data_IF_985130697916
#
_entry.id   IF_985130697916
#
_cell.length_a   1.000
_cell.length_b   1.000
_cell.length_c   1.000
_cell.angle_alpha   90.00
_cell.angle_beta   90.00
_cell.angle_gamma   90.00
#
_symmetry.space_group_name_H-M   'P 1'
#
loop_
_entity.id
_entity.type
_entity.pdbx_description
1 polymer ?
#
# COMPACT_ATOMS: atom_id res chain seq x y z
N UNK A 1 13.19 -28.52 24.06
CA UNK A 1 12.85 -27.16 23.31
C UNK A 1 13.91 -27.03 22.08
N UNK A 2 13.27 -26.84 21.03
CA UNK A 2 14.07 -26.84 19.96
C UNK A 2 14.25 -25.37 20.07
N UNK A 3 15.90 -24.82 19.72
CA UNK A 3 16.11 -23.37 20.16
C UNK A 3 16.14 -22.99 18.79
N UNK A 4 14.84 -21.71 18.76
CA UNK A 4 14.84 -21.05 17.26
C UNK A 4 15.74 -19.62 17.38
N UNK A 5 16.21 -19.95 16.11
CA UNK A 5 17.19 -18.82 16.16
C UNK A 5 16.48 -17.60 14.90
N UNK A 6 16.18 -16.41 15.42
CA UNK A 6 16.17 -15.94 14.50
C UNK A 6 17.23 -14.74 13.75
N UNK A 7 17.32 -15.37 12.63
CA UNK A 7 18.08 -14.88 10.96
C UNK A 7 17.55 -13.48 10.90
N UNK A 8 16.83 -13.26 10.39
CA UNK A 8 16.17 -12.08 10.09
C UNK A 8 15.39 -11.32 10.84
N UNK A 9 14.83 -10.25 10.75
CA UNK A 9 14.07 -9.17 11.52
C UNK A 9 13.23 -7.77 11.05
N UNK A 10 12.68 -7.81 10.14
CA UNK A 10 12.38 -6.26 9.70
C UNK A 10 11.19 -6.04 9.56
N UNK A 11 10.75 -4.62 9.85
CA UNK A 11 9.37 -3.85 9.60
C UNK A 11 9.25 -3.45 8.39
N UNK A 12 8.08 -3.72 7.76
CA UNK A 12 8.10 -2.53 6.30
C UNK A 12 8.47 -1.37 6.63
N UNK A 13 8.51 -0.53 5.06
CA UNK A 13 8.84 0.62 5.54
C UNK A 13 7.62 1.72 5.68
N UNK A 14 6.25 1.08 5.19
CA UNK A 14 4.48 1.80 6.08
C UNK A 14 4.75 1.37 7.06
N UNK A 15 5.34 0.10 8.20
CA UNK A 15 4.71 -0.59 9.16
C UNK A 15 3.50 -1.33 8.99
N UNK A 16 3.39 -1.73 7.59
CA UNK A 16 2.10 -2.55 7.99
C UNK A 16 2.13 -4.41 7.89
N UNK A 17 3.68 -4.34 7.76
CA UNK A 17 4.29 -5.57 7.36
C UNK A 17 5.62 -5.91 7.99
N UNK A 18 5.87 -7.21 9.19
CA UNK A 18 6.61 -7.54 9.10
C UNK A 18 7.27 -9.20 8.61
N UNK A 19 8.87 -8.81 8.36
CA UNK A 19 9.38 -10.22 7.62
C UNK A 19 10.17 -10.90 8.76
N UNK A 20 9.89 -11.90 9.41
CA UNK A 20 10.87 -13.03 9.98
C UNK A 20 11.08 -14.12 9.48
N UNK A 21 12.85 -14.03 9.42
CA UNK A 21 13.65 -15.65 9.08
C UNK A 21 13.41 -16.12 10.34
N UNK A 22 13.03 -17.06 10.22
CA UNK A 22 13.77 -18.23 11.72
C UNK A 22 14.08 -19.58 11.21
N UNK A 23 14.87 -19.76 11.75
CA UNK A 23 16.14 -21.05 11.74
C UNK A 23 15.72 -21.93 13.30
N UNK A 24 15.78 -23.36 12.91
CA UNK A 24 15.88 -24.16 14.29
C UNK A 24 16.66 -25.63 13.53
N UNK A 25 16.63 -26.55 14.07
CA UNK A 25 17.52 -27.49 14.04
C UNK A 25 17.41 -28.29 12.58
N UNK A 26 15.96 -28.57 12.21
CA UNK A 26 15.71 -29.22 10.66
C UNK A 26 15.18 -28.23 10.07
N UNK A 27 15.36 -26.92 9.81
CA UNK A 27 14.04 -26.11 8.71
C UNK A 27 14.79 -24.37 9.38
N UNK A 28 14.56 -24.19 7.96
CA UNK A 28 14.30 -22.66 8.14
C UNK A 28 13.37 -21.87 7.08
N UNK A 29 12.31 -21.00 7.81
CA UNK A 29 11.29 -20.62 7.31
C UNK A 29 11.56 -18.89 7.31
N UNK A 30 10.32 -18.88 6.40
CA UNK A 30 10.09 -17.11 6.78
C UNK A 30 8.86 -17.00 6.85
N UNK A 31 8.33 -15.76 7.46
CA UNK A 31 6.96 -15.28 8.06
C UNK A 31 7.05 -13.87 7.56
N UNK A 32 5.39 -13.95 6.91
CA UNK A 32 5.26 -12.39 6.45
C UNK A 32 4.14 -12.03 7.49
N UNK A 33 3.99 -11.38 8.79
CA UNK A 33 3.36 -10.89 9.37
C UNK A 33 2.86 -9.69 9.10
N UNK A 34 1.07 -9.63 9.83
CA UNK A 34 0.92 -8.20 9.52
C UNK A 34 1.05 -7.83 10.66
N UNK A 35 0.59 -6.34 10.64
CA UNK A 35 0.71 -5.48 11.61
C UNK A 35 -0.04 -5.29 12.93
N UNK A 36 -0.89 -7.20 12.99
CA UNK A 36 -0.90 -7.50 14.54
C UNK A 36 -0.34 -8.60 14.97
N UNK A 37 1.13 -9.17 14.36
CA UNK A 37 1.87 -9.84 14.48
C UNK A 37 1.15 -11.20 13.93
N UNK A 38 0.07 -11.57 13.18
CA UNK A 38 -0.49 -12.81 13.17
C UNK A 38 0.54 -13.35 11.41
N UNK A 39 0.65 -14.22 11.43
CA UNK A 39 1.41 -15.24 10.15
C UNK A 39 0.55 -14.93 9.01
N UNK A 40 0.87 -14.37 7.66
CA UNK A 40 -0.02 -14.00 6.37
C UNK A 40 0.21 -15.11 5.77
N UNK A 41 1.82 -15.24 5.45
CA UNK A 41 2.30 -15.98 4.41
C UNK A 41 3.47 -16.83 5.41
N UNK A 42 3.61 -18.07 5.75
CA UNK A 42 4.92 -18.85 5.88
C UNK A 42 5.25 -18.91 4.41
N UNK A 43 6.61 -19.08 4.65
CA UNK A 43 7.78 -19.57 2.85
C UNK A 43 8.46 -20.31 3.62
N UNK A 44 8.74 -21.75 2.95
CA UNK A 44 9.65 -22.29 3.42
C UNK A 44 11.38 -21.87 2.72
N UNK A 45 11.86 -22.33 3.06
CA UNK A 45 13.68 -22.00 2.77
C UNK A 45 14.75 -23.12 2.54
N UNK A 46 14.98 -23.77 3.52
CA UNK A 46 15.59 -24.76 3.39
C UNK A 46 15.26 -25.97 4.33
N UNK A 47 15.72 -27.12 4.16
CA UNK A 47 15.85 -28.16 4.75
C UNK A 47 17.34 -28.46 6.05
N UNK A 48 17.26 -28.57 6.98
CA UNK A 48 18.98 -29.10 7.50
C UNK A 48 19.06 -30.14 7.61
N UNK A 49 18.30 -31.36 7.53
CA UNK A 49 18.12 -32.71 7.77
C UNK A 49 17.22 -33.08 6.28
N UNK A 50 17.34 -34.42 6.49
CA UNK A 50 17.02 -35.24 5.70
C UNK A 50 15.45 -35.02 5.02
N UNK A 51 15.35 -35.17 3.90
CA UNK A 51 13.68 -34.31 3.49
C UNK A 51 13.36 -36.06 3.81
N UNK A 52 12.09 -35.55 3.95
CA UNK A 52 10.61 -37.02 4.43
C UNK A 52 10.28 -37.19 2.88
N UNK A 53 9.87 -38.07 2.42
CA UNK A 53 9.15 -38.74 1.46
C UNK A 53 7.78 -37.91 1.01
N UNK A 54 7.07 -37.79 2.05
CA UNK A 54 5.81 -37.33 1.89
C UNK A 54 5.24 -36.17 3.11
N UNK A 55 4.51 -35.04 2.33
CA UNK A 55 4.72 -34.08 3.54
C UNK A 55 3.92 -34.82 4.99
N UNK A 56 4.72 -34.22 5.86
CA UNK A 56 4.21 -34.47 7.52
C UNK A 56 3.82 -33.64 8.11
N UNK A 57 2.59 -33.76 8.53
CA UNK A 57 1.17 -33.07 8.92
C UNK A 57 1.32 -33.04 10.63
N UNK A 58 2.34 -33.32 11.10
CA UNK A 58 2.01 -33.45 12.23
C UNK A 58 2.84 -32.17 13.30
N UNK A 59 4.36 -31.98 12.93
CA UNK A 59 4.92 -30.63 12.85
C UNK A 59 4.24 -29.60 12.95
N UNK A 60 3.28 -29.02 11.98
CA UNK A 60 2.20 -27.74 11.98
C UNK A 60 2.02 -27.62 13.46
N UNK A 61 1.38 -28.96 14.32
CA UNK A 61 0.75 -28.85 15.76
C UNK A 61 1.42 -27.96 16.62
N UNK A 62 2.81 -28.36 16.24
CA UNK A 62 3.65 -27.70 17.54
C UNK A 62 3.94 -26.82 17.30
N UNK A 63 3.66 -25.81 16.19
CA UNK A 63 4.19 -24.68 15.90
C UNK A 63 5.74 -24.38 15.50
N UNK A 64 6.32 -25.66 14.55
CA UNK A 64 7.32 -25.33 13.87
C UNK A 64 6.74 -26.19 12.40
N UNK A 65 7.90 -25.13 11.86
CA UNK A 65 8.12 -25.14 10.33
C UNK A 65 8.38 -26.80 9.38
N UNK A 66 7.16 -26.89 8.66
CA UNK A 66 7.50 -28.48 7.86
C UNK A 66 9.20 -28.38 7.30
N UNK A 67 9.09 -29.69 7.10
CA UNK A 67 10.37 -29.93 6.22
C UNK A 67 9.18 -30.21 5.00
N UNK A 68 10.68 -29.47 3.65
CA UNK A 68 9.85 -29.75 2.39
C UNK A 68 9.88 -31.27 2.33
N UNK A 69 9.14 -32.76 1.17
CA UNK A 69 9.52 -33.29 1.06
C UNK A 69 10.33 -33.87 -0.02
N UNK A 70 11.24 -34.90 -0.28
CA UNK A 70 12.31 -34.56 -1.14
C UNK A 70 11.98 -34.62 -2.42
N UNK A 71 10.54 -34.52 -3.43
CA UNK A 71 10.14 -34.64 -4.43
C UNK A 71 10.34 -32.89 -4.64
N UNK A 72 10.08 -31.72 -3.87
CA UNK A 72 9.84 -30.92 -3.82
C UNK A 72 11.10 -29.91 -3.44
N UNK A 73 12.75 -30.31 -3.30
CA UNK A 73 13.65 -29.44 -2.79
C UNK A 73 14.89 -29.90 -3.54
N UNK A 74 15.32 -29.34 -3.88
CA UNK A 74 17.05 -29.41 -4.56
C UNK A 74 18.08 -29.80 -3.55
N UNK A 75 17.83 -30.18 -2.44
CA UNK A 75 18.60 -30.47 -1.43
C UNK A 75 18.23 -31.25 -0.50
N UNK A 76 17.79 -32.71 -0.61
CA UNK A 76 16.96 -33.90 0.03
C UNK A 76 17.78 -34.29 1.24
N UNK A 77 18.97 -33.83 0.96
CA UNK A 77 19.87 -34.25 2.40
C UNK A 77 19.79 -33.41 3.25
N UNK A 78 19.20 -32.12 3.12
CA UNK A 78 19.66 -31.23 3.76
C UNK A 78 20.86 -30.35 3.12
N UNK A 79 20.37 -28.98 3.60
CA UNK A 79 22.00 -28.02 3.85
C UNK A 79 22.04 -27.46 4.72
N UNK A 80 23.51 -26.87 4.77
CA UNK A 80 24.02 -25.99 5.91
C UNK A 80 22.83 -25.02 6.17
N UNK A 81 22.93 -24.00 7.44
CA UNK A 81 21.87 -22.71 7.84
C UNK A 81 22.67 -21.92 6.78
N UNK A 82 21.44 -20.85 6.72
CA UNK A 82 21.88 -19.65 6.14
C UNK A 82 23.31 -18.65 7.00
N UNK A 83 24.18 -17.97 6.72
CA UNK A 83 24.59 -16.70 7.68
C UNK A 83 23.54 -15.60 7.36
N UNK A 84 23.56 -15.27 8.63
CA UNK A 84 22.47 -14.43 8.88
C UNK A 84 23.17 -12.92 8.71
N UNK A 85 24.40 -12.92 8.60
CA UNK A 85 25.03 -11.53 7.97
C UNK A 85 24.92 -11.29 6.76
N UNK A 86 24.88 -12.13 5.93
CA UNK A 86 24.79 -11.71 4.23
C UNK A 86 23.36 -11.64 4.42
N UNK A 87 22.01 -12.45 4.55
CA UNK A 87 21.07 -12.00 4.77
C UNK A 87 20.24 -11.07 4.64
N UNK A 88 19.35 -10.34 3.92
CA UNK A 88 18.60 -9.11 4.02
C UNK A 88 17.08 -8.90 3.07
N UNK A 89 16.27 -8.38 3.34
CA UNK A 89 15.35 -7.98 3.28
C UNK A 89 15.36 -6.96 1.84
N UNK A 90 14.08 -7.11 1.32
CA UNK A 90 14.23 -6.20 0.16
C UNK A 90 12.81 -5.84 0.39
N UNK A 91 11.67 -5.15 0.73
CA UNK A 91 10.68 -4.44 0.43
C UNK A 91 10.75 -3.94 -1.27
N UNK A 92 9.50 -4.22 -1.60
CA UNK A 92 8.78 -3.74 -2.83
C UNK A 92 8.56 -2.08 -2.38
N UNK A 93 8.31 -1.44 -3.71
CA UNK A 93 7.88 -0.17 -3.37
C UNK A 93 6.41 0.29 -2.62
N UNK A 94 5.44 -0.62 -3.31
CA UNK A 94 4.49 -0.73 -2.31
C UNK A 94 4.29 -1.14 -0.92
N UNK A 95 5.68 -1.97 0.00
CA UNK A 95 5.98 -1.92 1.12
C UNK A 95 4.91 -2.83 1.77
N UNK A 96 4.03 -3.80 0.89
CA UNK A 96 3.32 -5.21 0.99
C UNK A 96 3.66 -6.33 0.78
N UNK A 97 5.20 -6.52 -0.04
CA UNK A 97 5.96 -7.73 -0.68
C UNK A 97 6.94 -7.44 -0.27
N UNK A 98 7.61 -8.65 -0.25
CA UNK A 98 9.49 -8.60 -0.17
C UNK A 98 10.31 -10.10 -0.39
N UNK A 99 11.28 -9.51 -1.02
CA UNK A 99 12.45 -10.24 -1.10
C UNK A 99 13.19 -10.36 -0.39
N UNK A 100 13.61 -11.92 -0.27
CA UNK A 100 14.90 -12.33 0.38
C UNK A 100 16.24 -12.31 -0.49
N UNK A 101 17.01 -12.10 0.36
CA UNK A 101 18.63 -12.15 -1.03
C UNK A 101 19.49 -12.24 -0.07
N UNK A 102 20.45 -13.38 -0.42
CA UNK A 102 21.87 -13.72 0.52
C UNK A 102 22.89 -13.46 -0.54
N UNK A 103 24.04 -13.77 -0.25
CA UNK A 103 25.66 -13.78 -1.03
C UNK A 103 25.00 -14.52 -2.80
N UNK A 104 24.33 -15.29 -2.87
CA UNK A 104 24.29 -16.22 -4.26
C UNK A 104 23.13 -15.57 -4.97
N UNK A 105 22.36 -14.44 -4.26
CA UNK A 105 21.52 -13.98 -4.69
C UNK A 105 19.92 -13.76 -4.24
N UNK A 106 19.04 -13.95 -5.32
CA UNK A 106 17.60 -14.10 -5.07
C UNK A 106 17.43 -15.16 -4.35
N UNK A 107 16.59 -15.45 -3.11
CA UNK A 107 16.70 -16.65 -1.80
C UNK A 107 14.84 -16.89 -2.03
N UNK A 108 14.50 -15.26 -2.05
CA UNK A 108 12.80 -16.15 -2.10
C UNK A 108 12.04 -14.69 -2.35
N UNK A 109 10.61 -14.71 -3.00
CA UNK A 109 10.01 -14.01 -2.50
C UNK A 109 8.67 -14.00 -2.25
N UNK A 110 8.25 -13.00 -1.54
CA UNK A 110 6.36 -13.02 -0.88
C UNK A 110 6.29 -11.47 -1.49
N UNK A 111 5.29 -12.20 -2.28
CA UNK A 111 4.48 -10.88 -3.13
C UNK A 111 3.36 -10.64 -2.47
N UNK A 112 3.20 -9.43 -2.32
CA UNK A 112 2.36 -8.44 -1.56
C UNK A 112 0.64 -9.86 -1.80
N UNK A 113 0.18 -9.95 -2.93
CA UNK A 113 -0.70 -10.92 -2.94
C UNK A 113 -1.13 -12.05 -2.76
N UNK A 114 0.35 -13.07 -1.79
CA UNK A 114 0.17 -13.78 -1.72
C UNK A 114 -0.27 -14.36 -0.26
N UNK A 115 -0.98 -15.46 -0.23
CA UNK A 115 -2.30 -15.98 0.68
C UNK A 115 -1.80 -17.29 0.88
N UNK A 116 -1.68 -17.90 1.69
CA UNK A 116 -1.03 -18.89 2.30
C UNK A 116 -2.20 -20.24 2.64
N UNK A 117 -3.66 -19.23 2.96
CA UNK A 117 -4.65 -19.81 3.54
C UNK A 117 -5.44 -20.61 2.65
N UNK A 118 -5.20 -19.57 1.22
CA UNK A 118 -5.61 -19.72 -0.36
C UNK A 118 -4.60 -20.46 -1.80
N UNK A 119 -3.67 -21.63 -0.53
CA UNK A 119 -2.90 -22.19 -1.58
C UNK A 119 -1.91 -21.12 -2.36
N UNK A 120 -1.41 -19.77 -1.72
CA UNK A 120 -0.53 -19.45 -2.83
C UNK A 120 0.53 -18.82 -2.06
N UNK A 121 1.41 -19.36 -1.57
CA UNK A 121 2.75 -18.94 -0.60
C UNK A 121 3.18 -18.28 -1.60
N UNK A 122 4.85 -17.68 -1.43
CA UNK A 122 5.59 -17.11 -1.49
C UNK A 122 6.49 -18.25 -2.61
N UNK A 123 7.85 -17.56 -3.19
CA UNK A 123 8.72 -18.27 -4.23
C UNK A 123 9.93 -18.65 -3.34
N UNK A 124 10.38 -19.54 -3.27
CA UNK A 124 11.77 -19.81 -2.90
C UNK A 124 12.58 -20.54 -4.08
N UNK A 125 13.74 -20.41 -3.68
CA UNK A 125 15.15 -20.93 -4.29
C UNK A 125 15.01 -22.06 -4.58
N UNK A 126 15.24 -22.89 -3.30
CA UNK A 126 15.76 -23.84 -3.06
C UNK A 126 14.26 -24.95 -3.40
N UNK A 127 13.04 -24.37 -3.25
CA UNK A 127 12.04 -25.49 -4.03
C UNK A 127 12.30 -25.82 -5.63
N UNK A 128 11.34 -26.84 -5.43
CA UNK A 128 11.35 -27.90 -7.04
C UNK A 128 9.83 -27.44 -6.91
N UNK A 129 9.24 -27.33 -8.30
CA UNK A 129 7.84 -27.20 -8.49
C UNK A 129 6.96 -26.55 -7.57
N UNK A 130 5.94 -26.90 -7.77
CA UNK A 130 5.02 -26.15 -6.52
C UNK A 130 4.64 -27.10 -5.75
N UNK A 131 4.47 -26.69 -4.00
CA UNK A 131 3.80 -27.17 -2.87
C UNK A 131 3.03 -26.37 -2.20
N UNK A 132 2.54 -26.69 -0.83
CA UNK A 132 1.95 -26.16 -0.36
C UNK A 132 2.46 -25.04 0.78
N UNK A 133 4.00 -24.87 0.78
CA UNK A 133 5.24 -24.53 1.58
C UNK A 133 5.56 -23.52 0.83
N UNK A 134 6.34 -23.74 -0.26
CA UNK A 134 6.81 -22.48 -1.41
C UNK A 134 6.80 -23.32 -2.93
N UNK A 135 6.52 -22.18 -3.42
CA UNK A 135 6.56 -22.55 -5.44
C UNK A 135 8.23 -22.20 -5.84
N UNK A 136 8.76 -22.85 -6.37
CA UNK A 136 9.67 -22.62 -7.34
C UNK A 136 10.33 -21.46 -7.50
N UNK A 137 11.30 -20.68 -7.12
CA UNK A 137 11.89 -19.44 -7.59
C UNK A 137 12.16 -19.24 -9.26
N UNK A 138 12.42 -20.45 -9.53
CA UNK A 138 13.91 -20.29 -11.00
C UNK A 138 12.88 -20.53 -12.08
N UNK A 139 11.69 -20.62 -12.07
CA UNK A 139 10.23 -20.15 -13.07
C UNK A 139 9.91 -19.65 -13.16
N UNK A 140 10.23 -18.27 -12.39
CA UNK A 140 10.04 -17.10 -12.43
C UNK A 140 10.52 -16.35 -11.98
N UNK A 141 11.75 -16.39 -11.92
CA UNK A 141 13.42 -15.64 -11.51
C UNK A 141 13.51 -14.61 -12.27
N UNK A 142 13.48 -14.40 -13.68
CA UNK A 142 13.52 -13.52 -14.22
C UNK A 142 13.04 -12.42 -14.48
N UNK A 143 11.34 -12.55 -14.19
CA UNK A 143 10.46 -12.01 -14.31
C UNK A 143 9.87 -11.17 -12.87
N UNK A 144 10.65 -12.08 -11.88
CA UNK A 144 10.75 -11.16 -10.18
C UNK A 144 12.09 -10.20 -9.92
N UNK A 145 12.86 -10.42 -10.43
CA UNK A 145 14.50 -10.30 -10.08
C UNK A 145 14.12 -8.79 -10.64
N UNK A 146 14.05 -8.08 -11.80
CA UNK A 146 13.64 -6.98 -12.12
C UNK A 146 12.96 -5.80 -10.90
N UNK A 147 12.11 -6.18 -10.57
CA UNK A 147 11.38 -6.37 -9.13
C UNK A 147 11.95 -5.48 -8.24
N UNK A 148 12.82 -6.66 -7.58
CA UNK A 148 13.70 -6.54 -6.49
C UNK A 148 14.79 -5.46 -7.05
N UNK A 149 15.78 -5.77 -7.69
CA UNK A 149 16.25 -4.25 -8.76
C UNK A 149 15.41 -3.10 -8.54
N UNK A 150 14.81 -2.82 -8.95
CA UNK A 150 13.84 -1.31 -8.98
C UNK A 150 13.67 -1.28 -7.63
N UNK A 151 12.83 -2.18 -6.90
CA UNK A 151 12.99 -1.57 -5.35
C UNK A 151 14.50 -1.55 -4.38
N UNK A 152 14.89 -2.10 -4.66
CA UNK A 152 16.56 -1.85 -4.43
C UNK A 152 16.36 -0.01 -4.61
N UNK A 153 16.67 0.37 -6.00
CA UNK A 153 16.98 1.40 -6.56
C UNK A 153 16.06 2.67 -5.74
N UNK A 154 14.94 2.34 -5.79
CA UNK A 154 13.43 3.17 -5.07
C UNK A 154 14.11 3.73 -3.88
N UNK A 155 14.55 2.44 -3.14
CA UNK A 155 14.53 2.47 -2.02
C UNK A 155 16.20 3.36 -1.51
N UNK A 156 17.01 3.09 -1.99
CA UNK A 156 18.11 3.80 -1.71
C UNK A 156 17.83 5.40 -2.70
N UNK A 157 17.33 5.63 -3.06
CA UNK A 157 16.55 6.70 -3.76
C UNK A 157 15.70 7.43 -2.48
N UNK A 158 15.00 7.04 -2.40
CA UNK A 158 14.35 7.37 -0.68
C UNK A 158 15.25 8.10 0.42
N UNK A 159 16.34 6.73 0.59
CA UNK A 159 17.31 7.24 1.74
C UNK A 159 18.18 8.79 1.00
N UNK A 160 17.97 8.76 0.13
CA UNK A 160 19.08 9.97 -0.35
C UNK A 160 18.67 11.42 -0.11
N UNK A 161 19.24 12.34 0.09
CA UNK A 161 19.28 13.92 0.67
C UNK A 161 18.60 14.57 -0.59
N UNK A 162 17.62 14.73 -0.25
CA UNK A 162 16.81 15.90 -0.98
C UNK A 162 15.63 14.66 -1.64
N UNK A 163 15.57 13.80 -1.65
CA UNK A 163 14.06 12.26 -2.36
C UNK A 163 12.71 13.35 -1.88
N UNK A 164 12.62 13.48 -0.52
CA UNK A 164 11.01 14.58 -0.28
C UNK A 164 11.07 15.56 -1.18
N UNK A 165 12.19 16.58 -0.89
CA UNK A 165 12.41 17.82 -1.98
C UNK A 165 12.22 17.74 -3.41
N UNK A 166 12.83 16.60 -3.81
CA UNK A 166 12.28 16.55 -5.56
C UNK A 166 10.71 16.20 -5.33
N UNK A 167 9.99 15.20 -4.99
CA UNK A 167 8.43 14.93 -4.68
C UNK A 167 7.97 16.25 -4.51
N UNK A 168 8.08 17.07 -3.36
CA UNK A 168 7.23 18.45 -3.12
C UNK A 168 7.42 19.35 -4.33
N UNK A 169 8.19 19.48 -4.56
CA UNK A 169 8.82 20.27 -5.69
C UNK A 169 8.36 20.23 -7.04
N UNK A 170 8.02 18.46 -7.18
CA UNK A 170 7.08 17.72 -8.40
C UNK A 170 5.86 18.41 -8.09
N UNK A 171 5.26 18.42 -7.13
CA UNK A 171 3.78 18.14 -7.06
C UNK A 171 3.22 19.74 -6.55
N UNK A 172 4.27 20.51 -6.02
CA UNK A 172 3.85 21.48 -5.47
C UNK A 172 3.68 22.97 -6.98
N UNK A 173 4.70 22.36 -7.86
CA UNK A 173 4.84 23.14 -9.22
C UNK A 173 3.96 22.57 -10.19
N UNK A 174 3.36 21.76 -10.24
CA UNK A 174 2.00 21.05 -10.42
C UNK A 174 0.84 21.92 -10.51
N UNK A 175 0.44 21.76 -9.01
CA UNK A 175 -0.61 23.03 -8.41
C UNK A 175 -0.75 24.13 -8.26
N UNK A 176 0.62 24.83 -8.87
CA UNK A 176 0.90 26.30 -9.06
C UNK A 176 0.15 26.43 -9.97
N UNK A 177 0.33 25.36 -11.51
CA UNK A 177 0.09 26.04 -12.65
C UNK A 177 -1.53 25.30 -13.25
N UNK A 178 -2.26 24.33 -12.23
CA UNK A 178 -3.43 24.03 -12.40
C UNK A 178 -4.07 24.42 -11.63
N UNK A 179 -4.12 24.44 -10.40
CA UNK A 179 -5.25 25.07 -9.64
C UNK A 179 -4.64 26.32 -8.62
N UNK A 180 -3.80 27.00 -8.99
CA UNK A 180 -3.31 28.11 -8.56
C UNK A 180 -2.34 29.07 -7.33
N UNK A 181 -2.55 29.82 -6.78
CA UNK A 181 -1.67 30.54 -5.45
C UNK A 181 -1.76 29.66 -4.36
N UNK A 182 -0.15 29.29 -3.91
CA UNK A 182 -0.29 28.61 -2.86
C UNK A 182 -0.74 29.11 -1.57
N UNK A 183 -1.69 28.84 -0.45
CA UNK A 183 -1.69 28.94 0.75
C UNK A 183 -0.83 28.59 1.85
N UNK A 184 -1.30 28.27 3.12
CA UNK A 184 -0.80 27.47 3.93
C UNK A 184 -0.37 26.08 3.96
N UNK A 185 0.69 25.92 4.45
CA UNK A 185 0.83 23.86 3.78
C UNK A 185 1.45 23.35 5.52
N UNK A 186 0.79 22.23 5.77
CA UNK A 186 1.46 21.79 6.80
C UNK A 186 1.78 20.35 6.90
N UNK A 187 2.49 19.82 7.88
CA UNK A 187 2.58 18.41 8.36
C UNK A 187 1.42 17.35 9.03
N UNK A 188 1.38 16.54 7.86
CA UNK A 188 0.17 15.99 8.44
C UNK A 188 0.24 14.06 8.60
N UNK A 189 2.05 13.89 8.57
CA UNK A 189 2.45 12.75 8.75
C UNK A 189 3.00 12.45 10.46
N UNK A 190 2.59 11.25 10.54
CA UNK A 190 2.75 10.36 11.46
C UNK A 190 4.64 9.95 12.14
N UNK A 191 5.31 10.95 11.43
CA UNK A 191 7.06 10.75 11.37
C UNK A 191 7.33 9.89 10.46
N UNK A 192 6.53 8.92 10.43
CA UNK A 192 6.67 7.35 9.14
C UNK A 192 6.64 7.89 7.78
N UNK A 193 7.24 6.94 6.93
CA UNK A 193 6.68 6.59 5.42
C UNK A 193 5.59 6.52 5.71
N UNK A 194 4.36 6.51 4.77
CA UNK A 194 4.58 7.35 3.55
C UNK A 194 4.45 9.07 4.69
N UNK A 195 5.62 9.67 4.21
CA UNK A 195 5.80 11.56 4.28
C UNK A 195 3.92 11.90 3.74
N UNK A 196 3.40 12.92 3.91
CA UNK A 196 2.76 13.36 3.94
C UNK A 196 2.50 15.22 4.80
N UNK A 197 2.16 16.02 3.54
CA UNK A 197 1.96 16.95 3.80
C UNK A 197 0.58 17.52 3.49
N UNK A 198 0.24 18.84 3.81
CA UNK A 198 -1.02 19.25 2.73
C UNK A 198 -0.91 20.50 2.53
N UNK A 199 -1.59 21.32 0.95
CA UNK A 199 -0.62 22.23 0.64
C UNK A 199 -2.73 22.71 0.80
N UNK A 200 -2.35 24.37 0.47
CA UNK A 200 -3.54 24.77 0.29
C UNK A 200 -3.95 25.70 -0.51
N UNK A 201 -4.70 25.92 -1.49
CA UNK A 201 -4.88 26.88 -2.37
C UNK A 201 -6.08 27.69 -2.31
N UNK A 202 -5.72 28.67 -2.16
CA UNK A 202 -7.06 30.13 -1.17
C UNK A 202 -7.99 30.26 -2.28
N UNK A 203 -9.69 30.32 -2.07
CA UNK A 203 -10.19 30.33 -2.69
C UNK A 203 -9.93 32.17 -3.66
N UNK A 204 -10.22 32.22 -4.95
CA UNK A 204 -10.14 33.49 -5.64
C UNK A 204 -11.19 33.83 -6.28
N UNK A 205 -10.62 34.92 -7.34
CA UNK A 205 -12.17 35.99 -7.78
C UNK A 205 -13.01 35.18 -8.79
N UNK A 206 -12.07 33.77 -9.23
CA UNK A 206 -12.66 32.94 -10.47
C UNK A 206 -13.44 31.47 -9.67
N UNK A 207 -12.99 30.96 -8.19
CA UNK A 207 -12.83 29.86 -7.31
C UNK A 207 -13.47 30.53 -5.95
N UNK A 208 -14.77 29.89 -5.71
CA UNK A 208 -15.39 30.67 -4.17
C UNK A 208 -14.74 29.61 -3.14
N UNK A 209 -14.35 28.41 -3.28
CA UNK A 209 -13.56 27.92 -2.16
C UNK A 209 -11.73 27.77 -2.33
N UNK A 210 -11.62 26.69 -0.91
CA UNK A 210 -10.08 25.82 -1.20
C UNK A 210 -10.26 25.31 -1.74
N UNK A 211 -8.92 24.89 -2.10
CA UNK A 211 -8.74 23.34 -2.41
C UNK A 211 -7.84 22.69 -1.54
N UNK A 212 -7.68 22.10 -0.47
CA UNK A 212 -6.42 21.19 -0.11
C UNK A 212 -6.50 19.79 -0.59
N UNK A 213 -5.43 19.34 -0.77
CA UNK A 213 -4.36 18.52 -1.78
C UNK A 213 -3.13 17.87 -0.68
N UNK A 214 -3.13 16.42 -0.57
CA UNK A 214 -2.08 15.74 -0.68
C UNK A 214 -0.80 16.60 -1.25
N UNK A 215 0.67 16.14 -0.82
CA UNK A 215 1.84 16.40 -1.51
C UNK A 215 2.50 15.07 -0.61
N UNK A 216 2.74 14.19 -1.53
CA UNK A 216 3.44 13.14 -1.22
C UNK A 216 2.95 11.81 -1.29
N UNK A 217 1.78 12.06 -1.43
CA UNK A 217 0.69 10.13 -1.58
C UNK A 217 1.58 9.39 -2.64
N UNK A 218 1.62 10.47 -4.13
CA UNK A 218 2.40 9.98 -5.28
C UNK A 218 4.06 9.35 -4.90
N UNK A 219 4.29 9.75 -4.12
CA UNK A 219 6.15 9.54 -4.13
C UNK A 219 6.72 7.97 -3.78
N UNK A 220 5.29 7.24 -3.49
CA UNK A 220 5.21 5.62 -3.70
C UNK A 220 3.80 4.75 -4.25
N UNK A 221 4.14 3.61 -4.93
CA UNK A 221 3.16 2.74 -4.88
C UNK A 221 2.06 2.48 -4.23
N UNK A 222 0.74 2.57 -4.83
CA UNK A 222 0.13 1.91 -4.06
C UNK A 222 0.25 0.17 -4.17
N UNK A 223 -0.25 0.00 -2.75
CA UNK A 223 -0.32 -1.79 -2.14
C UNK A 223 -1.32 -2.56 -3.59
N UNK A 224 -1.40 -3.46 -3.48
CA UNK A 224 -2.28 -4.81 -3.86
C UNK A 224 -2.83 -4.75 -5.21
N UNK A 225 -2.38 -3.68 -5.73
CA UNK A 225 -3.11 -3.28 -7.31
C UNK A 225 -2.73 -4.59 -8.37
N UNK A 226 -1.42 -5.43 -8.51
CA UNK A 226 -0.81 -6.59 -8.78
C UNK A 226 -2.18 -7.73 -8.37
N UNK A 227 -2.75 -7.38 -7.77
CA UNK A 227 -3.71 -8.71 -7.41
C UNK A 227 -5.07 -8.58 -8.74
N UNK A 228 -5.59 -7.09 -8.68
CA UNK A 228 -6.71 -6.98 -9.65
C UNK A 228 -6.04 -6.91 -11.09
N UNK A 229 -4.94 -6.30 -11.64
CA UNK A 229 -4.24 -5.59 -12.59
C UNK A 229 -3.27 -6.03 -13.32
N UNK A 230 -2.87 -6.19 -14.19
CA UNK A 230 -1.63 -6.74 -14.00
C UNK A 230 -0.83 -5.50 -15.11
N UNK A 231 -1.28 -4.36 -15.43
CA UNK A 231 -0.64 -3.21 -15.49
C UNK A 231 -0.84 -2.35 -14.98
N UNK A 232 -0.63 -2.14 -13.43
CA UNK A 232 -0.80 -1.16 -12.23
C UNK A 232 -0.49 0.55 -13.14
N UNK A 233 0.18 1.00 -13.74
CA UNK A 233 0.69 2.48 -14.10
C UNK A 233 -0.25 3.59 -13.91
N UNK A 234 -1.47 3.18 -14.85
CA UNK A 234 -2.71 3.85 -14.21
C UNK A 234 -3.43 4.26 -13.36
N UNK A 235 -2.89 3.41 -12.25
CA UNK A 235 -3.82 3.45 -10.65
C UNK A 235 -2.65 3.53 -9.39
N UNK A 236 -1.55 3.29 -9.72
CA UNK A 236 0.27 2.92 -9.27
C UNK A 236 0.00 4.47 -8.62
N UNK A 237 -0.26 5.92 -8.46
CA UNK A 237 0.01 7.14 -8.07
C UNK A 237 -1.37 7.71 -7.60
N UNK A 238 -1.50 7.79 -6.77
CA UNK A 238 -2.64 9.22 -6.25
C UNK A 238 -2.21 10.67 -5.27
N UNK A 239 -2.79 11.85 -5.89
CA UNK A 239 -2.85 12.17 -4.57
C UNK A 239 -4.29 12.45 -4.09
N UNK A 240 -4.60 13.07 -3.00
CA UNK A 240 -5.92 13.33 -2.59
C UNK A 240 -6.41 14.73 -2.62
N UNK A 241 -7.25 15.23 -3.46
CA UNK A 241 -7.89 16.73 -3.03
C UNK A 241 -9.32 16.89 -2.36
N UNK A 242 -9.18 17.68 -1.51
CA UNK A 242 -10.97 17.96 -1.00
C UNK A 242 -11.21 19.77 -1.63
N UNK A 243 -12.26 20.20 -2.03
CA UNK A 243 -12.72 21.16 -1.85
C UNK A 243 -13.93 21.82 -0.51
N UNK A 244 -13.44 22.72 -0.54
CA UNK A 244 -14.24 23.37 1.21
C UNK A 244 -14.07 24.81 1.35
N UNK A 245 -15.32 24.93 1.61
CA UNK A 245 -15.62 26.39 2.23
C UNK A 245 -15.63 26.53 4.11
N UNK A 246 -14.97 25.78 4.71
CA UNK A 246 -14.65 25.82 6.18
C UNK A 246 -13.31 26.33 6.22
N UNK A 247 -13.15 27.04 7.34
CA UNK A 247 -11.59 27.09 7.63
C UNK A 247 -10.40 25.89 7.44
N UNK A 248 -9.59 26.27 6.20
CA UNK A 248 -9.08 25.11 5.80
C UNK A 248 -8.22 24.26 7.28
N UNK A 249 -7.52 24.77 8.04
CA UNK A 249 -6.73 23.78 8.68
C UNK A 249 -7.55 23.19 9.51
N UNK A 250 -9.15 23.30 9.63
CA UNK A 250 -10.30 22.27 10.15
C UNK A 250 -10.27 21.24 9.42
N UNK A 251 -10.33 21.50 7.94
CA UNK A 251 -11.14 20.40 6.68
C UNK A 251 -9.57 19.73 6.37
N UNK A 252 -8.31 20.43 7.09
CA UNK A 252 -7.20 19.51 6.70
C UNK A 252 -7.09 18.04 7.73
N UNK A 253 -7.92 18.14 9.11
CA UNK A 253 -7.41 16.88 9.33
C UNK A 253 -7.61 15.62 9.08
N UNK A 254 -8.60 15.76 7.89
CA UNK A 254 -8.91 14.60 7.33
C UNK A 254 -7.67 13.77 6.78
N UNK A 255 -7.24 14.35 6.42
CA UNK A 255 -5.60 13.89 5.65
C UNK A 255 -4.96 13.12 6.37
N UNK A 256 -5.00 13.56 8.01
CA UNK A 256 -4.07 12.83 8.49
C UNK A 256 -4.33 11.22 8.64
N UNK A 257 -5.37 10.88 8.45
CA UNK A 257 -5.77 8.97 8.79
C UNK A 257 -6.00 8.75 7.10
N UNK A 258 -6.44 9.86 6.39
CA UNK A 258 -6.78 9.09 5.01
C UNK A 258 -6.00 8.70 4.01
N UNK A 259 -4.54 9.96 4.34
CA UNK A 259 -3.58 9.98 3.52
C UNK A 259 -2.67 8.90 3.53
N UNK A 260 -2.27 7.78 4.61
CA UNK A 260 -1.77 7.27 4.87
C UNK A 260 -2.34 6.07 5.15
N UNK A 261 -3.55 5.76 4.82
CA UNK A 261 -4.65 4.86 5.32
C UNK A 261 -3.78 3.20 4.32
N UNK A 262 -4.45 3.68 2.66
CA UNK A 262 -3.90 2.77 1.80
C UNK A 262 -2.38 1.99 2.15
N UNK A 263 -1.19 2.20 2.90
CA UNK A 263 -0.02 1.84 2.95
C UNK A 263 -0.22 0.84 4.57
N UNK A 264 -0.65 1.56 5.64
CA UNK A 264 -1.47 1.30 6.99
C UNK A 264 -2.38 -0.19 6.52
N UNK A 265 -3.50 -0.07 5.67
CA UNK A 265 -4.43 -1.24 5.89
C UNK A 265 -4.15 -2.24 4.35
N UNK A 266 -2.74 -2.08 4.04
CA UNK A 266 -2.49 -2.43 2.87
C UNK A 266 -3.88 -3.00 1.74
N UNK A 267 -3.57 -1.37 1.00
CA UNK A 267 -4.95 -1.47 0.59
C UNK A 267 -4.56 -0.69 -0.88
N UNK A 268 -5.52 -0.51 -2.21
CA UNK A 268 -5.55 0.74 -2.67
C UNK A 268 -6.73 1.66 -2.98
N UNK A 269 -6.56 2.84 -3.20
CA UNK A 269 -7.54 4.29 -3.54
C UNK A 269 -7.55 4.07 -5.29
N UNK A 270 -8.91 4.10 -5.33
CA UNK A 270 -9.17 4.29 -7.19
C UNK A 270 -10.86 5.39 -7.05
N UNK A 271 -11.07 5.43 -7.87
CA UNK A 271 -12.37 6.62 -8.08
C UNK A 271 -13.60 5.02 -7.78
N UNK A 272 -14.39 5.96 -7.30
CA UNK A 272 -15.81 5.00 -6.61
C UNK A 272 -15.50 4.39 -5.20
N UNK A 273 -14.02 4.15 -4.69
CA UNK A 273 -13.85 3.98 -3.76
C UNK A 273 -14.63 4.29 -2.57
N UNK A 274 -15.11 3.73 -1.40
CA UNK A 274 -16.01 4.33 -0.04
C UNK A 274 -15.14 3.99 1.03
N UNK A 275 -14.82 5.22 1.97
CA UNK A 275 -13.82 4.82 3.25
C UNK A 275 -14.33 5.39 4.73
N UNK A 276 -14.66 4.29 4.99
CA UNK A 276 -15.97 4.81 6.75
C UNK A 276 -14.75 5.64 7.26
N UNK A 277 -15.58 6.61 7.53
CA UNK A 277 -14.99 7.64 7.94
C UNK A 277 -15.16 7.72 10.08
N UNK A 278 -14.54 7.19 10.72
CA UNK A 278 -15.02 6.98 11.88
C UNK A 278 -14.86 8.15 12.49
N UNK A 279 -15.60 8.36 13.87
CA UNK A 279 -15.72 9.07 14.37
C UNK A 279 -14.74 8.94 15.51
N UNK A 280 -14.34 10.53 15.30
CA UNK A 280 -13.29 10.66 16.44
C UNK A 280 -13.91 12.20 16.95
N UNK A 281 -13.44 12.73 18.30
CA UNK A 281 -13.89 14.42 18.87
C UNK A 281 -12.96 15.27 18.05
N UNK A 282 -12.24 14.93 17.48
CA UNK A 282 -11.14 15.90 16.43
C UNK A 282 -12.17 16.58 15.39
N UNK A 283 -12.49 15.22 14.20
CA UNK A 283 -13.52 15.72 13.18
C UNK A 283 -14.65 15.92 12.76
N UNK A 284 -15.37 15.88 14.21
CA UNK A 284 -16.76 15.52 14.46
C UNK A 284 -17.81 17.05 13.84
N UNK A 285 -16.88 17.89 14.50
CA UNK A 285 -17.50 19.81 13.79
C UNK A 285 -17.10 19.21 12.30
N UNK A 286 -16.29 19.13 11.90
CA UNK A 286 -15.98 19.09 10.01
C UNK A 286 -17.08 18.02 9.77
N UNK A 287 -16.99 17.05 10.03
CA UNK A 287 -17.67 15.83 9.18
C UNK A 287 -19.30 15.77 9.56
N UNK A 288 -19.83 16.73 10.20
CA UNK A 288 -21.26 16.69 10.30
C UNK A 288 -21.60 15.35 10.42
N UNK A 289 -22.95 14.96 9.54
CA UNK A 289 -23.72 13.81 9.17
C UNK A 289 -22.61 13.39 8.28
N UNK A 290 -21.60 13.19 8.41
CA UNK A 290 -20.66 12.40 7.59
C UNK A 290 -20.18 10.78 7.98
N UNK A 291 -20.77 10.07 7.52
CA UNK A 291 -20.26 8.28 7.43
C UNK A 291 -19.29 7.76 7.25
N UNK A 292 -19.27 8.36 5.66
CA UNK A 292 -18.18 7.78 4.86
C UNK A 292 -17.61 9.11 3.84
N UNK A 293 -16.20 8.75 3.21
CA UNK A 293 -16.20 9.52 2.32
C UNK A 293 -16.02 8.35 0.91
N UNK A 294 -16.60 9.56 -0.36
CA UNK A 294 -16.21 8.82 -1.78
C UNK A 294 -15.06 9.34 -2.21
N UNK A 295 -14.42 8.27 -2.78
CA UNK A 295 -13.28 8.86 -4.07
C UNK A 295 -13.61 9.31 -5.26
N UNK A 296 -13.91 10.23 -5.83
CA UNK A 296 -13.95 10.79 -7.43
C UNK A 296 -12.34 11.35 -7.72
N UNK A 297 -12.40 10.52 -9.25
CA UNK A 297 -11.35 11.55 -10.11
C UNK A 297 -11.81 12.60 -10.63
N UNK A 298 -13.26 12.54 -10.85
CA UNK A 298 -13.83 13.55 -12.00
C UNK A 298 -15.44 14.13 -10.75
N UNK A 299 -15.51 15.05 -9.85
CA UNK A 299 -16.74 15.85 -8.90
C UNK A 299 -17.70 16.46 -9.97
N UNK A 300 -17.35 16.58 -11.70
CA UNK A 300 -18.39 17.58 -12.10
C UNK A 300 -19.56 16.95 -12.13
N UNK A 301 -19.96 15.38 -12.14
CA UNK A 301 -20.90 14.88 -11.70
C UNK A 301 -22.04 15.56 -10.48
N UNK A 302 -20.93 16.58 -9.42
CA UNK A 302 -21.64 16.63 -7.96
C UNK A 302 -22.03 18.25 -8.69
N UNK A 303 -21.59 18.79 -9.77
CA UNK A 303 -21.61 20.69 -9.96
C UNK A 303 -23.25 21.03 -9.79
N UNK A 304 -23.39 21.17 -9.20
CA UNK A 304 -24.95 21.93 -8.31
C UNK A 304 -24.75 23.60 -9.56
N UNK A 305 -23.54 24.27 -8.88
CA UNK A 305 -23.26 25.36 -9.15
C UNK A 305 -21.98 26.03 -10.27
N UNK A 306 -21.96 26.76 -11.18
CA UNK A 306 -21.06 26.43 -12.08
C UNK A 306 -19.98 27.64 -11.55
N UNK A 307 -19.74 27.92 -10.52
CA UNK A 307 -18.65 28.88 -9.89
C UNK A 307 -18.13 28.07 -9.05
N UNK A 308 -18.51 26.32 -9.18
CA UNK A 308 -18.10 25.61 -8.32
C UNK A 308 -17.82 24.40 -9.45
N UNK A 309 -16.79 24.66 -10.37
CA UNK A 309 -16.52 23.71 -11.12
C UNK A 309 -15.45 23.49 -10.58
N UNK A 310 -15.02 21.98 -10.42
CA UNK A 310 -13.00 21.73 -9.74
C UNK A 310 -12.46 22.04 -11.06
N UNK A 311 -10.87 21.92 -10.72
CA UNK A 311 -10.29 22.73 -11.37
C UNK A 311 -9.55 21.32 -11.93
N UNK A 312 -9.16 21.67 -13.16
CA UNK A 312 -8.26 19.80 -14.05
C UNK A 312 -6.50 19.81 -13.79
N UNK A 313 -6.78 19.07 -12.23
CA UNK A 313 -5.77 18.16 -11.81
C UNK A 313 -4.71 17.59 -12.48
N UNK A 314 -4.90 16.81 -13.94
CA UNK A 314 -4.78 16.38 -14.46
C UNK A 314 -3.34 16.43 -15.02
N UNK A 315 -2.19 15.37 -15.45
CA UNK A 315 -1.08 15.76 -16.55
C UNK A 315 -0.08 15.67 -15.27
N UNK A 316 -0.43 15.31 -14.20
CA UNK A 316 1.22 15.03 -13.15
C UNK A 316 1.40 13.41 -13.42
N UNK A 317 2.91 13.57 -13.20
CA UNK A 317 3.42 12.45 -13.77
C UNK A 317 4.52 12.34 -12.34
N UNK A 318 4.75 11.04 -11.84
CA UNK A 318 6.08 10.67 -11.17
C UNK A 318 6.54 9.04 -11.50
N UNK A 319 7.48 9.36 -11.67
CA UNK A 319 9.27 8.24 -12.13
C UNK A 319 8.57 7.05 -13.22
N UNK A 320 7.80 7.88 -14.16
CA UNK A 320 7.35 7.58 -15.90
C UNK A 320 5.53 7.24 -15.47
N UNK A 321 5.08 7.12 -13.96
CA UNK A 321 3.64 6.76 -13.51
C UNK A 321 2.30 8.13 -13.48
N UNK A 322 1.77 8.05 -14.41
CA UNK A 322 0.40 9.55 -14.07
C UNK A 322 0.27 8.90 -12.82
N UNK A 323 0.04 10.33 -12.24
CA UNK A 323 -0.74 10.67 -11.11
C UNK A 323 -1.82 11.04 -11.19
N UNK A 324 -3.02 9.85 -10.79
CA UNK A 324 -4.76 10.88 -10.60
C UNK A 324 -4.85 11.12 -9.28
N UNK A 325 -5.37 12.26 -9.26
CA UNK A 325 -6.05 12.54 -8.32
C UNK A 325 -7.38 12.56 -7.64
N UNK A 326 -7.53 12.35 -6.74
CA UNK A 326 -9.04 11.81 -5.91
C UNK A 326 -9.55 12.68 -5.41
N UNK A 327 -10.80 13.14 -5.52
CA UNK A 327 -11.40 13.96 -4.80
C UNK A 327 -12.07 13.30 -3.68
N UNK A 328 -12.25 13.94 -2.14
CA UNK A 328 -12.51 13.38 -0.83
C UNK A 328 -14.19 14.27 -1.12
N UNK A 329 -15.19 13.18 -1.56
CA UNK A 329 -16.51 13.77 -1.25
C UNK A 329 -17.52 12.96 0.21
N UNK A 330 -17.68 14.07 0.85
CA UNK A 330 -18.26 13.52 2.11
C UNK A 330 -19.52 12.91 2.03
N UNK A 331 -20.06 11.60 2.23
CA UNK A 331 -21.24 10.78 2.21
C UNK A 331 -21.98 10.27 3.66
N UNK A 332 -22.91 10.29 3.84
CA UNK A 332 -23.93 10.10 4.82
C UNK A 332 -23.78 8.27 4.84
N UNK A 333 -23.99 7.87 6.07
CA UNK A 333 -23.68 6.55 6.29
C UNK A 333 -25.24 5.89 5.69
N UNK A 334 -26.30 5.87 5.30
CA UNK A 334 -27.13 5.39 4.71
C UNK A 334 -26.46 5.59 2.86
N UNK A 335 -26.11 6.48 2.52
CA UNK A 335 -25.35 6.50 1.19
C UNK A 335 -24.38 5.76 1.08
N UNK A 336 -23.44 5.38 2.26
CA UNK A 336 -21.87 4.34 1.91
C UNK A 336 -22.95 3.30 2.31
N UNK A 337 -24.16 2.93 3.15
CA UNK A 337 -24.47 1.47 2.65
C UNK A 337 -25.31 1.26 1.45
N UNK A 338 -25.80 2.17 0.66
CA UNK A 338 -26.09 2.08 -0.56
C UNK A 338 -24.90 1.86 -1.27
N UNK A 339 -23.62 2.41 -1.86
CA UNK A 339 -22.56 2.55 -1.95
C UNK A 339 -21.93 0.53 -1.88
N UNK A 340 -22.55 0.01 -1.39
CA UNK A 340 -22.14 -1.83 -0.59
C UNK A 340 -23.32 -2.50 -1.51
N UNK A 341 -24.25 -2.29 -1.99
CA UNK A 341 -25.07 -2.74 -2.81
C UNK A 341 -25.11 -2.46 -3.77
N UNK A 342 -24.53 -1.10 -4.57
CA UNK A 342 -24.78 -0.58 -6.03
C UNK A 342 -23.87 -0.18 -6.64
N UNK A 343 -23.46 -0.02 -7.05
CA UNK A 343 -22.02 0.63 -8.46
C UNK A 343 -21.51 1.78 -7.72
N UNK A 344 -20.02 2.80 -7.94
CA UNK A 344 -19.89 3.54 -7.99
C UNK A 344 -20.61 4.98 -9.25
N UNK A 345 -21.11 4.30 -10.10
CA UNK A 345 -21.96 5.64 -11.13
C UNK A 345 -23.48 5.59 -10.48
N UNK A 346 -23.95 4.37 -10.01
CA UNK A 346 -25.24 4.78 -9.45
C UNK A 346 -25.26 5.48 -8.25
N UNK A 347 -24.33 5.47 -7.31
CA UNK A 347 -24.40 5.96 -6.20
C UNK A 347 -24.11 7.58 -6.79
N UNK A 348 -23.50 7.85 -7.36
CA UNK A 348 -23.11 9.50 -7.88
C UNK A 348 -24.19 10.04 -8.50
N UNK A 349 -24.89 9.34 -9.51
CA UNK A 349 -25.96 9.37 -9.94
C UNK A 349 -27.33 9.79 -9.08
N UNK A 350 -27.10 9.51 -7.97
CA UNK A 350 -27.90 9.63 -6.60
C UNK A 350 -27.94 10.63 -5.92
N UNK A 351 -26.51 10.38 -5.72
CA UNK A 351 -25.74 11.73 -5.04
C UNK A 351 -26.10 13.10 -5.59
N UNK A 352 -26.27 13.62 -7.32
CA UNK A 352 -26.24 14.20 -8.06
C UNK A 352 -27.86 14.85 -8.42
N UNK A 353 -28.58 13.86 -8.39
CA UNK A 353 -30.30 14.17 -8.23
C UNK A 353 -30.48 14.53 -6.70
N UNK A 354 -29.91 14.47 -5.59
CA UNK A 354 -30.10 14.96 -4.50
C UNK A 354 -29.83 16.20 -4.06
N UNK A 355 -28.94 16.74 -5.65
CA UNK A 355 -27.96 17.74 -5.38
C UNK A 355 -27.07 18.04 -4.27
N UNK A 356 -26.38 16.92 -4.08
CA UNK A 356 -25.26 16.88 -3.16
C UNK A 356 -24.12 17.90 -3.87
N UNK A 357 -23.46 18.35 -2.79
CA UNK A 357 -22.19 18.58 -2.85
C UNK A 357 -21.07 18.25 -3.04
N UNK A 358 -19.99 18.29 -3.83
CA UNK A 358 -18.66 18.07 -3.95
C UNK A 358 -17.70 18.82 -2.82
N UNK A 359 -18.39 20.09 -2.75
CA UNK A 359 -17.62 21.03 -1.59
C UNK A 359 -17.97 20.93 -0.15
N UNK A 360 -16.95 20.80 0.68
CA UNK A 360 -17.59 20.44 2.17
C UNK A 360 -17.81 22.33 2.80
N UNK A 361 -18.50 22.16 3.66
CA UNK A 361 -19.19 23.50 4.45
C UNK A 361 -19.91 24.24 3.60
N UNK A 362 -21.09 23.45 3.28
CA UNK A 362 -22.29 24.56 2.96
C UNK A 362 -22.55 25.89 4.06
#
# INVERSE_FOLDING_TARGET
MTEIDVLLDEISPYQSRRVVVECDSHTTAAYLLDARERIRVPVWLANHEAAPRDSESSGLYRGQAPLMPEAHTKHPQGRPRFDPATLRAVWFEEGDGVALVDEEGLLAVIPGWAEADSGLPGYAREAIGRSAYAWELDSVRDQLWPRVVHAEAYWDWRRASGAWRSVQRTVLSHLNRRVGEPGHYWDVSDGHPPLLRVSERPPSQERPFTVLSTVGMCGQRMPTLDRYMADTSNHARVELALATTLPAHHAARIFRWIGAFPWRAVTWFGTGHTIKWLDNPEDRSMRGGAGAVLLLEDPGPLVTDPTRTPPDTSGLSFQGDPVRWLWIVPITRPEHLFAKEHDSATLVEKLAAEGRSWVLGR
#
